data_IF_969626385552
#
_entry.id   IF_969626385552
#
_cell.length_a   1.000
_cell.length_b   1.000
_cell.length_c   1.000
_cell.angle_alpha   90.00
_cell.angle_beta   90.00
_cell.angle_gamma   90.00
#
_symmetry.space_group_name_H-M   'P 1'
#
loop_
_entity.id
_entity.type
_entity.pdbx_description
1 polymer ?
#
# COMPACT_ATOMS: atom_id res chain seq x y z
N UNK A 1 -24.18 6.72 12.38
CA UNK A 1 -24.33 7.03 11.34
C UNK A 1 -23.35 6.70 10.54
N UNK A 2 -23.64 5.99 9.26
CA UNK A 2 -23.27 5.12 8.08
C UNK A 2 -21.70 5.12 8.22
N UNK A 3 -20.80 4.62 8.33
CA UNK A 3 -19.94 3.93 7.61
C UNK A 3 -19.78 3.67 5.93
N UNK A 4 -19.50 4.56 5.49
CA UNK A 4 -19.30 4.07 3.83
C UNK A 4 -18.46 3.21 3.52
N UNK A 5 -18.94 2.11 3.11
CA UNK A 5 -18.60 0.93 2.58
C UNK A 5 -17.51 1.40 1.40
N UNK A 6 -16.28 1.60 1.85
CA UNK A 6 -15.24 2.27 0.47
C UNK A 6 -15.17 0.87 0.13
N UNK A 7 -15.87 0.38 -1.24
CA UNK A 7 -15.23 -0.76 -1.51
C UNK A 7 -14.24 0.26 -2.78
N UNK A 8 -12.99 -0.19 -2.04
CA UNK A 8 -11.80 0.30 -3.03
C UNK A 8 -10.78 -0.15 -3.62
N UNK A 9 -10.29 -1.04 -3.09
CA UNK A 9 -9.00 -2.12 -3.16
C UNK A 9 -9.06 -2.49 -4.72
N UNK A 10 -9.75 -3.77 -4.66
CA UNK A 10 -10.12 -4.27 -5.99
C UNK A 10 -10.28 -2.59 -7.46
N UNK A 11 -11.05 -2.12 -6.87
CA UNK A 11 -11.12 -0.79 -7.77
C UNK A 11 -10.08 -0.19 -7.85
N UNK A 12 -9.28 0.45 -7.03
CA UNK A 12 -8.08 1.31 -7.60
C UNK A 12 -7.01 0.71 -8.12
N UNK A 13 -6.83 -0.71 -8.28
CA UNK A 13 -5.39 -1.33 -7.96
C UNK A 13 -6.26 -1.86 -9.71
N UNK A 14 -7.31 -2.26 -9.81
CA UNK A 14 -7.64 -2.68 -11.31
C UNK A 14 -8.13 -1.15 -12.14
N UNK A 15 -8.03 -0.25 -11.64
CA UNK A 15 -8.74 0.90 -12.43
C UNK A 15 -6.62 1.55 -12.89
N UNK A 16 -5.97 1.32 -12.13
CA UNK A 16 -4.23 1.53 -12.25
C UNK A 16 -3.66 1.13 -12.97
N UNK A 17 -3.64 -0.86 -13.43
CA UNK A 17 -3.53 -1.69 -14.13
C UNK A 17 -4.58 -1.54 -15.22
N UNK A 18 -5.19 -1.25 -15.48
CA UNK A 18 -5.98 -1.46 -16.60
C UNK A 18 -5.57 0.57 -17.52
N UNK A 19 -5.39 1.25 -16.17
CA UNK A 19 -5.03 2.23 -17.42
C UNK A 19 -3.53 2.02 -17.60
N UNK A 20 -2.66 0.99 -16.78
CA UNK A 20 -1.40 1.11 -17.34
C UNK A 20 -1.21 0.03 -18.78
N UNK A 21 -2.56 -1.18 -18.41
CA UNK A 21 -2.68 -1.88 -19.63
C UNK A 21 -2.82 -1.17 -20.91
N UNK A 22 -4.22 -0.20 -20.53
CA UNK A 22 -4.60 0.36 -21.90
C UNK A 22 -3.45 1.28 -22.50
N UNK A 23 -2.94 1.69 -21.64
CA UNK A 23 -1.58 2.59 -22.39
C UNK A 23 -0.17 1.84 -22.53
N UNK A 24 -0.34 0.63 -22.36
CA UNK A 24 0.63 -0.46 -23.07
C UNK A 24 0.16 -0.75 -24.60
N UNK A 25 -1.17 -1.05 -24.30
CA UNK A 25 -1.76 -1.32 -25.80
C UNK A 25 -1.79 -0.11 -26.35
N UNK A 26 -2.00 1.06 -26.36
CA UNK A 26 -1.91 1.94 -26.54
C UNK A 26 -0.52 2.37 -27.61
N UNK A 27 0.31 2.35 -26.48
CA UNK A 27 2.04 2.53 -27.24
C UNK A 27 1.97 1.08 -28.27
N UNK A 28 2.14 0.10 -28.05
CA UNK A 28 2.00 -0.87 -28.65
C UNK A 28 1.36 -0.45 -30.54
N UNK A 29 0.25 -0.01 -30.28
CA UNK A 29 -0.74 0.51 -31.29
C UNK A 29 -0.22 1.87 -32.39
N UNK A 30 0.42 2.31 -31.50
CA UNK A 30 0.86 3.59 -32.06
C UNK A 30 2.23 3.04 -32.61
N UNK A 31 3.02 2.61 -31.61
CA UNK A 31 4.33 1.49 -31.94
C UNK A 31 4.20 1.13 -33.60
N UNK A 32 3.21 0.31 -33.92
CA UNK A 32 3.35 -0.34 -35.16
C UNK A 32 3.22 0.52 -36.06
N UNK A 33 2.26 1.41 -36.13
CA UNK A 33 1.71 2.42 -37.40
C UNK A 33 2.90 3.34 -37.28
N UNK A 34 3.73 3.98 -36.07
CA UNK A 34 4.54 4.49 -36.64
C UNK A 34 5.83 3.78 -37.73
N UNK A 35 6.41 2.51 -37.30
CA UNK A 35 7.07 1.65 -37.77
C UNK A 35 7.03 1.61 -39.24
N UNK A 36 5.43 1.54 -39.59
CA UNK A 36 4.87 1.17 -40.64
C UNK A 36 5.02 2.33 -41.60
N UNK A 37 4.84 3.97 -41.14
CA UNK A 37 5.11 5.27 -41.93
C UNK A 37 6.43 5.53 -41.93
N UNK A 38 7.58 4.82 -41.20
CA UNK A 38 8.76 5.62 -41.16
C UNK A 38 9.21 4.27 -42.29
N UNK A 39 8.67 3.02 -42.37
CA UNK A 39 9.32 1.60 -43.27
C UNK A 39 9.12 2.20 -44.64
N UNK A 40 7.76 2.66 -44.94
CA UNK A 40 7.43 3.24 -46.50
C UNK A 40 7.78 4.43 -46.68
N UNK A 41 8.07 5.50 -46.12
CA UNK A 41 8.58 6.62 -46.20
C UNK A 41 10.41 6.40 -46.55
N UNK A 42 11.05 6.02 -45.43
CA UNK A 42 12.70 5.28 -45.95
C UNK A 42 12.95 4.34 -46.83
N UNK A 43 12.06 3.53 -46.36
CA UNK A 43 12.86 2.67 -47.32
C UNK A 43 11.45 2.04 -48.64
N UNK A 44 11.17 3.13 -49.65
CA UNK A 44 10.29 2.69 -50.75
C UNK A 44 9.91 1.78 -51.54
N UNK A 45 10.93 0.60 -51.76
CA UNK A 45 11.08 -0.67 -52.12
C UNK A 45 11.19 -1.86 -51.26
N UNK A 46 10.45 -1.89 -49.84
CA UNK A 46 10.51 -2.62 -49.03
C UNK A 46 8.80 -3.41 -48.96
N UNK A 47 8.13 -2.50 -50.20
CA UNK A 47 6.41 -3.16 -49.88
C UNK A 47 5.88 -3.41 -51.04
N UNK A 48 7.01 -3.78 -52.02
CA UNK A 48 6.92 -4.79 -52.86
C UNK A 48 6.95 -6.31 -52.30
N UNK A 49 6.11 -7.31 -52.58
CA UNK A 49 5.77 -8.59 -51.99
C UNK A 49 6.95 -8.92 -51.58
N UNK A 50 6.95 -9.78 -50.89
CA UNK A 50 7.81 -10.15 -49.66
C UNK A 50 8.13 -11.07 -50.68
N UNK A 51 9.76 -11.31 -51.27
CA UNK A 51 10.82 -12.32 -51.43
C UNK A 51 11.24 -13.08 -50.47
N UNK A 52 10.87 -12.61 -49.28
CA UNK A 52 11.09 -13.49 -48.38
C UNK A 52 10.04 -13.54 -46.79
N UNK A 53 10.09 -14.77 -46.17
CA UNK A 53 9.32 -14.58 -44.73
C UNK A 53 10.09 -13.80 -43.96
N UNK A 54 11.10 -13.84 -43.99
CA UNK A 54 12.17 -13.17 -42.35
C UNK A 54 11.92 -11.78 -42.56
N UNK A 55 11.66 -11.56 -41.37
CA UNK A 55 11.72 -9.49 -40.60
C UNK A 55 12.80 -9.53 -41.40
N UNK A 56 12.67 -7.86 -41.74
CA UNK A 56 13.85 -6.90 -41.78
C UNK A 56 14.89 -5.95 -40.74
N UNK A 57 15.59 -6.19 -40.93
CA UNK A 57 16.67 -5.73 -39.99
C UNK A 57 15.79 -4.90 -38.95
N UNK A 58 15.26 -3.77 -39.29
CA UNK A 58 14.62 -2.75 -38.88
C UNK A 58 13.71 -3.07 -38.26
N UNK A 59 12.12 -4.00 -38.65
CA UNK A 59 11.20 -4.38 -37.83
C UNK A 59 11.40 -5.20 -36.64
N UNK A 60 12.91 -6.24 -36.81
CA UNK A 60 13.77 -6.73 -35.79
C UNK A 60 13.91 -5.71 -34.21
N UNK A 61 14.36 -4.92 -34.78
CA UNK A 61 14.99 -3.58 -33.86
C UNK A 61 13.99 -2.98 -32.98
N UNK A 62 13.05 -2.48 -34.42
CA UNK A 62 11.60 -2.16 -33.65
C UNK A 62 10.72 -3.42 -32.68
N UNK A 63 10.63 -4.21 -32.98
CA UNK A 63 9.73 -5.53 -32.17
C UNK A 63 10.49 -5.66 -30.77
N UNK A 64 12.04 -5.66 -30.69
CA UNK A 64 12.86 -5.53 -29.57
C UNK A 64 12.42 -4.53 -28.69
N UNK A 65 12.56 -3.07 -29.27
CA UNK A 65 12.76 -2.03 -28.58
C UNK A 65 11.07 -1.93 -27.81
N UNK A 66 9.67 -1.95 -28.61
CA UNK A 66 8.53 -2.58 -28.26
C UNK A 66 8.56 -3.46 -27.00
N UNK A 67 9.13 -5.20 -26.79
CA UNK A 67 9.19 -5.68 -26.30
C UNK A 67 9.94 -4.81 -25.01
N UNK A 68 11.01 -4.30 -24.74
CA UNK A 68 11.99 -4.05 -24.17
C UNK A 68 11.11 -2.79 -23.33
N UNK A 69 10.42 -1.71 -23.80
CA UNK A 69 10.11 -0.91 -23.51
C UNK A 69 8.96 -1.39 -22.33
N UNK A 70 8.00 -2.44 -22.98
CA UNK A 70 6.70 -2.98 -22.67
C UNK A 70 7.17 -3.78 -21.10
N UNK A 71 8.32 -4.39 -21.16
CA UNK A 71 8.87 -5.15 -19.98
C UNK A 71 9.11 -4.02 -18.71
N UNK A 72 10.15 -2.92 -19.18
CA UNK A 72 10.59 -1.94 -18.33
C UNK A 72 9.02 -0.94 -17.39
N UNK A 73 8.08 -1.10 -18.29
CA UNK A 73 6.42 -0.17 -17.58
C UNK A 73 5.82 -1.47 -16.92
N UNK A 74 6.04 -2.53 -16.90
CA UNK A 74 5.85 -3.81 -16.37
C UNK A 74 6.52 -4.02 -15.07
N UNK A 75 7.52 -3.94 -14.93
CA UNK A 75 8.54 -3.86 -14.12
C UNK A 75 8.14 -2.92 -13.07
N UNK A 76 8.60 -1.50 -13.54
CA UNK A 76 7.63 -0.55 -12.85
C UNK A 76 6.67 -0.22 -12.39
N UNK A 77 5.43 -0.75 -12.48
CA UNK A 77 4.43 -0.67 -11.59
C UNK A 77 4.23 -2.34 -11.10
N UNK A 78 5.03 -3.02 -11.43
CA UNK A 78 5.01 -4.32 -10.13
C UNK A 78 5.73 -3.71 -9.06
N UNK A 79 6.95 -3.17 -9.15
CA UNK A 79 7.52 -2.31 -8.22
C UNK A 79 7.09 -1.60 -7.41
N UNK A 80 5.98 -0.90 -7.80
CA UNK A 80 5.57 0.44 -7.69
C UNK A 80 3.94 -0.09 -6.56
N UNK A 81 3.29 -1.11 -7.09
CA UNK A 81 2.63 -1.76 -6.51
C UNK A 81 2.81 -2.78 -5.09
N UNK A 82 3.63 -3.61 -5.05
CA UNK A 82 4.06 -4.25 -3.98
C UNK A 82 5.29 -3.19 -3.22
N UNK A 83 5.86 -1.85 -3.47
CA UNK A 83 6.03 -1.14 -2.02
C UNK A 83 4.41 -0.59 -1.57
N UNK A 84 3.69 -0.20 -2.73
CA UNK A 84 2.47 0.29 -1.83
C UNK A 84 1.74 -0.47 -0.65
N UNK A 85 1.89 -1.46 -0.89
CA UNK A 85 1.12 -2.51 0.03
C UNK A 85 2.06 -3.21 1.27
N UNK A 86 3.17 -3.69 0.81
CA UNK A 86 4.37 -3.98 1.40
C UNK A 86 4.82 -3.34 2.58
N UNK A 87 4.78 -2.06 2.35
CA UNK A 87 5.75 -0.98 3.36
C UNK A 87 4.38 -0.01 4.60
N UNK A 88 2.83 -0.34 4.21
CA UNK A 88 1.79 -0.28 5.35
C UNK A 88 1.79 -1.32 5.97
N UNK A 89 1.87 -2.68 5.54
CA UNK A 89 1.88 -4.20 6.09
C UNK A 89 3.36 -4.50 7.22
N UNK A 90 4.33 -3.95 6.32
CA UNK A 90 5.49 -4.17 7.41
C UNK A 90 5.66 -2.97 8.35
N UNK A 91 5.16 -1.74 8.40
CA UNK A 91 4.79 -1.15 8.94
C UNK A 91 3.91 -1.28 10.63
N UNK A 92 2.68 -2.16 10.16
CA UNK A 92 1.62 -2.38 11.26
C UNK A 92 2.10 -3.70 11.45
N UNK A 93 2.70 -4.72 10.88
CA UNK A 93 3.18 -5.73 11.78
C UNK A 93 4.49 -5.28 12.69
N UNK A 94 5.57 -4.37 12.87
CA UNK A 94 6.42 -3.78 13.80
C UNK A 94 5.66 -3.20 14.74
N UNK A 95 4.51 -2.48 14.36
CA UNK A 95 3.73 -1.78 15.29
C UNK A 95 2.63 -2.72 16.11
N UNK A 96 2.31 -4.06 15.80
CA UNK A 96 1.34 -5.27 16.82
C UNK A 96 3.19 -5.70 17.49
N UNK A 97 3.92 -5.98 17.23
CA UNK A 97 4.76 -5.96 17.92
C UNK A 97 5.49 -5.57 19.03
N UNK A 98 5.25 -4.54 18.96
CA UNK A 98 5.72 -3.23 19.91
C UNK A 98 4.63 -3.64 20.76
N UNK A 99 3.81 -3.40 20.07
CA UNK A 99 2.29 -3.02 21.09
C UNK A 99 2.19 -4.32 21.63
N UNK A 100 2.80 -5.60 21.14
CA UNK A 100 2.38 -6.90 21.98
C UNK A 100 3.78 -7.01 23.49
N UNK A 101 4.88 -6.33 22.66
CA UNK A 101 5.64 -6.54 24.19
C UNK A 101 5.20 -4.85 25.10
N UNK A 102 4.34 -4.46 25.20
CA UNK A 102 3.91 -3.16 25.82
C UNK A 102 4.06 -2.10 25.52
N UNK A 103 4.58 -1.63 24.50
CA UNK A 103 4.40 -0.20 23.88
C UNK A 103 2.57 -0.04 23.67
N UNK A 104 1.95 0.57 24.49
CA UNK A 104 0.38 0.94 24.24
C UNK A 104 0.27 2.39 23.67
N UNK A 105 1.92 3.31 23.25
CA UNK A 105 2.10 4.17 22.52
C UNK A 105 2.09 3.99 20.88
N UNK A 106 2.26 2.90 20.83
CA UNK A 106 2.89 1.63 19.07
C UNK A 106 1.52 2.21 17.93
N UNK A 107 1.89 3.02 17.42
CA UNK A 107 1.06 3.53 15.98
C UNK A 107 1.76 2.83 14.48
N UNK A 108 0.64 1.89 13.96
CA UNK A 108 1.07 1.90 12.56
C UNK A 108 1.25 3.43 11.32
N UNK A 109 2.12 2.92 10.61
CA UNK A 109 1.73 4.25 9.70
C UNK A 109 1.37 3.72 8.28
N UNK A 110 0.56 5.03 7.41
CA UNK A 110 0.04 4.77 6.28
C UNK A 110 0.11 5.63 5.12
N UNK A 111 0.76 5.15 4.34
CA UNK A 111 0.66 7.00 3.26
C UNK A 111 -0.22 6.77 2.63
N UNK A 112 -1.01 8.04 2.02
CA UNK A 112 -2.22 8.44 1.56
C UNK A 112 -2.30 7.88 0.53
N UNK A 113 -1.51 7.21 -0.29
CA UNK A 113 -1.43 6.26 -1.26
C UNK A 113 -2.18 4.91 -1.05
N UNK A 114 -1.58 4.62 -0.09
CA UNK A 114 -2.09 3.10 -0.03
C UNK A 114 -3.19 2.65 0.08
N UNK A 115 -3.35 1.31 -0.61
CA UNK A 115 -4.76 0.34 -1.33
C UNK A 115 -5.63 0.56 0.35
N UNK A 116 -7.51 0.96 -0.32
CA UNK A 116 -7.75 1.48 0.83
C UNK A 116 -8.11 0.33 2.02
N UNK A 117 -7.95 -1.09 1.73
CA UNK A 117 -8.48 -1.77 2.27
C UNK A 117 -6.96 -1.89 3.48
N UNK A 118 -5.73 -2.02 3.13
CA UNK A 118 -4.62 -1.60 3.73
C UNK A 118 -4.60 -0.54 4.62
N UNK A 119 -5.52 0.93 4.01
CA UNK A 119 -5.19 1.27 5.40
C UNK A 119 -6.38 1.55 6.32
N UNK A 120 -7.61 0.73 5.89
CA UNK A 120 -8.41 0.08 7.00
C UNK A 120 -8.03 -0.21 7.53
N UNK A 121 -7.14 -1.44 7.32
CA UNK A 121 -6.76 -2.16 8.32
C UNK A 121 -5.45 -1.53 9.40
N UNK A 122 -5.02 -0.52 9.20
CA UNK A 122 -4.07 -0.13 9.69
C UNK A 122 -5.04 0.96 10.90
N UNK A 123 -5.98 1.85 9.96
CA UNK A 123 -6.98 2.62 10.66
C UNK A 123 -7.73 1.69 12.11
N UNK A 124 -7.86 0.60 11.85
CA UNK A 124 -8.56 -0.26 12.65
C UNK A 124 -7.55 -0.80 13.93
N UNK A 125 -6.49 -1.35 13.48
CA UNK A 125 -5.37 -1.59 14.55
C UNK A 125 -4.71 -0.24 15.35
N UNK A 126 -4.75 0.83 14.92
CA UNK A 126 -4.50 2.20 15.53
C UNK A 126 -5.65 2.34 16.40
N UNK A 127 -7.29 2.12 16.29
CA UNK A 127 -8.30 2.71 16.97
C UNK A 127 -8.08 1.06 18.16
N UNK A 128 -7.96 0.22 17.77
CA UNK A 128 -7.89 -0.90 18.71
C UNK A 128 -6.45 -0.41 20.26
N UNK A 129 -5.36 -0.32 19.50
CA UNK A 129 -3.95 0.56 20.09
C UNK A 129 -4.74 1.77 21.57
N UNK A 130 -5.66 2.98 20.48
CA UNK A 130 -6.34 3.59 21.72
C UNK A 130 -6.50 3.10 22.58
N UNK A 131 -7.51 2.32 22.28
CA UNK A 131 -8.49 1.75 23.35
C UNK A 131 -7.78 1.37 24.33
N UNK A 132 -6.83 0.02 24.02
CA UNK A 132 -6.07 -0.51 24.83
C UNK A 132 -5.39 1.02 25.79
N UNK A 133 -4.56 1.60 24.99
CA UNK A 133 -3.51 2.96 25.90
C UNK A 133 -4.98 3.49 27.16
N UNK A 134 -6.07 3.71 26.44
CA UNK A 134 -7.04 4.37 27.55
C UNK A 134 -7.62 3.44 28.94
N UNK A 135 -7.66 1.85 28.41
CA UNK A 135 -8.18 1.43 29.71
C UNK A 135 -6.70 1.08 30.66
N UNK A 136 -5.93 0.96 30.04
CA UNK A 136 -4.90 1.14 30.72
C UNK A 136 -4.52 2.15 31.49
N UNK A 137 -4.73 3.30 30.95
CA UNK A 137 -4.46 4.77 31.99
C UNK A 137 -5.36 5.03 32.78
N UNK A 138 -7.04 4.76 32.19
CA UNK A 138 -8.04 4.71 33.60
C UNK A 138 -7.97 3.09 34.71
N UNK A 139 -7.04 2.52 34.28
CA UNK A 139 -6.46 1.30 35.43
C UNK A 139 -5.38 1.72 36.59
N UNK A 140 -4.91 2.35 36.13
CA UNK A 140 -3.84 3.07 37.02
C UNK A 140 -4.07 4.61 37.77
N UNK A 141 -5.08 4.90 37.20
CA UNK A 141 -5.67 6.05 38.10
C UNK A 141 -6.68 5.51 38.89
N UNK A 142 -7.60 4.52 38.69
CA UNK A 142 -8.48 3.52 40.15
C UNK A 142 -7.82 3.55 40.85
N UNK A 143 -6.35 2.40 40.61
CA UNK A 143 -5.69 1.49 41.63
C UNK A 143 -5.06 3.12 42.43
N UNK A 144 -4.66 4.18 42.16
CA UNK A 144 -4.21 5.39 42.69
C UNK A 144 -5.29 5.80 43.78
N UNK A 145 -6.40 6.18 42.89
CA UNK A 145 -7.65 6.34 43.96
C UNK A 145 -8.00 5.09 45.38
N UNK A 146 -7.87 4.15 44.97
CA UNK A 146 -8.36 3.29 45.74
C UNK A 146 -7.32 3.45 46.73
N UNK A 147 -5.63 3.33 46.32
CA UNK A 147 -5.04 3.25 47.55
C UNK A 147 -5.02 4.92 48.35
N UNK A 148 -5.26 5.89 48.03
CA UNK A 148 -5.62 7.11 48.52
C UNK A 148 -6.73 6.86 49.76
N UNK A 149 -7.80 6.34 49.24
CA UNK A 149 -9.13 6.35 50.00
C UNK A 149 -8.84 4.98 51.28
N UNK A 150 -7.77 3.71 50.90
CA UNK A 150 -7.78 2.86 51.70
C UNK A 150 -6.45 3.16 53.03
N UNK A 151 -5.81 4.89 52.41
CA UNK A 151 -4.95 4.88 53.49
C UNK A 151 -5.60 5.72 54.74
N UNK A 152 -6.65 6.87 54.62
CA UNK A 152 -7.39 7.57 55.84
C UNK A 152 -8.24 6.66 56.70
N UNK A 153 -9.05 5.34 56.05
CA UNK A 153 -9.43 4.93 57.55
C UNK A 153 -8.34 3.86 58.04
N UNK A 154 -7.60 3.21 57.86
CA UNK A 154 -6.53 2.49 57.96
C UNK A 154 -5.66 3.45 59.16
N UNK A 155 -4.96 4.86 58.95
CA UNK A 155 -4.39 5.77 59.92
C UNK A 155 -5.58 6.19 61.01
N UNK A 156 -6.78 6.19 60.62
CA UNK A 156 -7.73 6.67 61.86
C UNK A 156 -8.31 5.12 63.02
N UNK A 157 -7.90 3.54 62.10
CA UNK A 157 -8.09 2.61 63.11
C UNK A 157 -6.98 2.16 63.99
N UNK A 158 -6.19 2.61 63.59
CA UNK A 158 -4.64 2.82 63.73
C UNK A 158 -4.74 3.67 65.06
N UNK A 159 -5.10 4.95 65.25
CA UNK A 159 -4.90 6.06 66.02
C UNK A 159 -6.11 5.53 67.21
N UNK A 160 -7.08 4.52 67.13
CA UNK A 160 -7.92 4.67 68.02
C UNK A 160 -7.35 2.92 68.97
N UNK A 161 -6.03 2.39 68.33
CA UNK A 161 -5.55 1.19 69.32
C UNK A 161 -4.25 1.62 69.79
N UNK A 162 -3.81 3.46 69.56
CA UNK A 162 -2.65 3.61 69.92
C UNK A 162 -2.94 4.63 71.17
N UNK A 163 -4.67 4.93 71.43
CA UNK A 163 -5.39 6.05 72.05
C UNK A 163 -5.89 5.29 73.22
#
# INVERSE_FOLDING_TARGET
>A
MARLRRSGLSRHIIVSMSLMVIGVIVMMILSSWLLYAVLVEFFPGSTEEPESWLPTGPELAWMVGVILTGLALAIAASFRLAHRILSPLNSLVDSVRALAGGDLGARASVEENSPGEVATLVEDFNAMARRLQHMESERAMWHAAIAHELRTPVTILRGRLQG
#
